data_IF_160613272179
#
_entry.id   IF_160613272179
#
_cell.length_a   1.000
_cell.length_b   1.000
_cell.length_c   1.000
_cell.angle_alpha   90.00
_cell.angle_beta   90.00
_cell.angle_gamma   90.00
#
_symmetry.space_group_name_H-M   'P 1'
#
loop_
_entity.id
_entity.type
_entity.pdbx_description
1 polymer ?
#
# COMPACT_ATOMS: atom_id res chain seq x y z
N UNK A 1 6.42 -23.08 10.13
CA UNK A 1 5.05 -22.57 9.99
C UNK A 1 4.81 -20.73 10.55
N UNK A 2 5.46 -21.15 11.66
CA UNK A 2 5.36 -18.95 12.05
C UNK A 2 6.26 -17.95 11.33
N UNK A 3 7.45 -18.43 10.33
CA UNK A 3 7.63 -17.54 9.08
C UNK A 3 7.59 -16.90 8.61
N UNK A 4 6.21 -17.50 7.98
CA UNK A 4 5.43 -16.75 6.99
C UNK A 4 4.00 -15.82 7.57
N UNK A 5 3.87 -16.16 8.59
CA UNK A 5 2.61 -14.68 10.18
C UNK A 5 3.55 -13.96 10.22
N UNK A 6 4.82 -13.60 10.57
CA UNK A 6 5.70 -12.90 10.84
C UNK A 6 5.91 -11.77 9.70
N UNK A 7 6.18 -12.43 8.64
CA UNK A 7 6.74 -11.78 7.12
C UNK A 7 5.05 -10.94 6.71
N UNK A 8 4.26 -12.12 6.44
CA UNK A 8 2.44 -10.60 6.48
C UNK A 8 2.62 -10.02 6.86
N UNK A 9 2.38 -10.29 8.16
CA UNK A 9 2.26 -8.80 9.28
C UNK A 9 3.63 -7.86 9.23
N UNK A 10 5.09 -7.84 8.90
CA UNK A 10 5.32 -6.74 8.74
C UNK A 10 5.10 -6.00 7.62
N UNK A 11 4.90 -6.90 6.87
CA UNK A 11 4.58 -6.46 5.09
C UNK A 11 3.43 -5.70 5.80
N UNK A 12 2.07 -5.79 6.42
CA UNK A 12 0.66 -5.26 6.72
C UNK A 12 1.51 -3.64 7.19
N UNK A 13 2.42 -3.79 7.95
CA UNK A 13 2.82 -2.35 9.13
C UNK A 13 3.37 -1.92 8.06
N UNK A 14 4.46 -2.47 7.18
CA UNK A 14 5.02 -1.13 5.92
C UNK A 14 3.49 -0.75 5.49
N UNK A 15 3.03 -1.55 4.45
CA UNK A 15 1.74 -1.27 3.72
C UNK A 15 0.28 -0.45 4.61
N UNK A 16 0.76 -0.11 5.70
CA UNK A 16 -0.30 0.28 6.62
C UNK A 16 0.25 1.58 7.35
N UNK A 17 1.51 2.09 7.05
CA UNK A 17 2.19 3.76 6.96
C UNK A 17 1.04 4.29 6.81
N UNK A 18 0.97 5.14 7.23
CA UNK A 18 0.20 6.67 7.22
C UNK A 18 1.34 7.77 7.04
N UNK A 19 1.67 8.17 5.81
CA UNK A 19 2.43 9.03 6.09
C UNK A 19 2.17 10.28 6.84
N UNK A 20 3.26 11.30 7.67
CA UNK A 20 2.51 11.88 8.07
C UNK A 20 2.45 13.33 7.27
N UNK A 21 1.95 13.90 7.09
CA UNK A 21 2.25 15.16 5.62
C UNK A 21 1.85 16.03 6.91
N UNK A 22 3.01 16.47 7.67
CA UNK A 22 3.29 17.08 7.85
C UNK A 22 3.95 18.57 7.47
N UNK A 23 2.76 19.35 6.93
CA UNK A 23 3.42 20.21 5.66
C UNK A 23 3.54 21.43 6.64
N UNK A 24 4.70 21.92 7.00
CA UNK A 24 5.13 23.33 7.57
C UNK A 24 5.58 24.14 6.13
N UNK A 25 4.51 24.95 5.72
CA UNK A 25 4.17 25.50 4.54
C UNK A 25 2.72 26.14 4.41
N UNK A 26 2.80 27.30 4.32
CA UNK A 26 1.58 28.51 4.17
C UNK A 26 0.69 28.01 2.84
N UNK A 27 -0.31 27.21 3.35
CA UNK A 27 -1.23 27.56 2.83
C UNK A 27 -1.82 27.75 1.17
N UNK A 28 -1.27 27.91 0.28
CA UNK A 28 -1.33 27.85 -1.24
C UNK A 28 -0.56 26.76 -2.00
N UNK A 29 -1.36 26.19 -2.84
CA UNK A 29 -1.08 24.89 -4.23
C UNK A 29 0.16 23.54 -3.55
N UNK A 30 -1.36 23.43 -2.39
CA UNK A 30 -0.47 21.61 -2.18
C UNK A 30 -0.39 20.93 -3.60
N UNK A 31 -1.37 20.92 -4.43
CA UNK A 31 -1.39 20.12 -6.02
C UNK A 31 -0.84 20.65 -7.20
N UNK A 32 0.20 21.19 -6.66
CA UNK A 32 0.87 21.77 -8.33
C UNK A 32 2.75 21.43 -7.40
N UNK A 33 2.98 21.27 -6.42
CA UNK A 33 4.09 20.97 -5.79
C UNK A 33 4.37 19.48 -5.62
N UNK A 34 3.18 18.59 -5.56
CA UNK A 34 2.29 17.20 -5.58
C UNK A 34 3.25 16.76 -6.99
N UNK A 35 2.81 17.45 -7.87
CA UNK A 35 3.07 17.19 -9.19
C UNK A 35 4.18 17.27 -10.02
N UNK A 36 5.26 18.42 -8.92
CA UNK A 36 6.51 18.69 -9.47
C UNK A 36 7.66 17.46 -8.88
N UNK A 37 7.03 17.34 -7.60
CA UNK A 37 7.73 15.95 -6.88
C UNK A 37 8.00 14.72 -8.26
N UNK A 38 7.25 14.53 -8.83
CA UNK A 38 7.43 13.62 -10.05
C UNK A 38 8.19 13.76 -11.32
N UNK A 39 8.87 15.18 -11.26
CA UNK A 39 9.72 15.66 -12.03
C UNK A 39 10.83 16.54 -11.89
N UNK A 40 11.19 17.14 -10.56
CA UNK A 40 12.21 17.41 -9.42
C UNK A 40 13.29 16.16 -8.66
N UNK A 41 14.64 15.51 -9.34
CA UNK A 41 15.48 14.87 -9.22
C UNK A 41 16.22 16.39 -8.27
N UNK A 42 15.98 16.93 -7.34
CA UNK A 42 16.58 18.32 -7.48
C UNK A 42 16.36 19.10 -5.81
N UNK A 43 17.19 19.06 -5.11
CA UNK A 43 17.58 19.93 -3.70
C UNK A 43 16.90 19.56 -2.41
N UNK A 44 17.44 18.81 -1.32
CA UNK A 44 17.66 19.11 0.00
C UNK A 44 16.63 19.84 0.64
N UNK A 45 15.84 18.87 1.04
CA UNK A 45 14.56 19.45 2.09
C UNK A 45 13.73 18.44 2.44
N UNK A 46 13.75 17.32 2.59
CA UNK A 46 12.56 16.61 3.22
C UNK A 46 12.48 15.13 2.48
N UNK A 47 13.43 14.64 3.13
CA UNK A 47 13.21 12.70 2.13
C UNK A 47 12.21 11.88 2.83
N UNK A 48 11.97 12.13 4.34
CA UNK A 48 11.50 11.14 4.86
C UNK A 48 9.90 10.99 5.07
N UNK A 49 9.33 11.85 4.09
CA UNK A 49 8.16 11.78 3.38
C UNK A 49 7.89 11.00 2.27
N UNK A 50 8.68 11.25 1.27
CA UNK A 50 8.87 10.68 0.13
C UNK A 50 9.58 8.99 0.30
N UNK A 51 10.26 8.76 1.33
CA UNK A 51 11.05 7.38 2.02
C UNK A 51 10.17 6.46 2.51
N UNK A 52 9.09 7.19 2.99
CA UNK A 52 7.89 6.30 3.97
C UNK A 52 6.22 6.12 2.77
N UNK A 53 6.53 6.85 1.78
CA UNK A 53 5.28 6.67 0.78
C UNK A 53 6.61 5.50 -0.09
N UNK A 54 7.53 5.34 -0.18
CA UNK A 54 8.08 4.46 -1.32
C UNK A 54 7.86 3.25 -0.44
N UNK A 55 8.42 2.99 0.93
CA UNK A 55 8.18 1.86 1.72
C UNK A 55 6.63 1.15 1.33
N UNK A 56 5.65 2.18 1.81
CA UNK A 56 4.40 1.91 1.46
C UNK A 56 3.78 1.30 0.20
N UNK A 57 4.55 1.82 -1.01
CA UNK A 57 4.61 1.45 -2.51
C UNK A 57 5.21 -0.14 -2.10
N UNK A 58 6.26 -0.54 -1.54
CA UNK A 58 6.66 -2.01 -2.09
C UNK A 58 6.08 -2.51 -1.03
N UNK A 59 5.55 -2.73 0.40
CA UNK A 59 4.51 -3.18 1.01
C UNK A 59 3.44 -3.25 0.25
N UNK A 60 2.51 -2.40 -0.08
CA UNK A 60 1.16 -2.67 -0.73
C UNK A 60 1.74 -3.71 -2.37
N UNK A 61 2.51 -3.57 -2.79
CA UNK A 61 3.24 -4.64 -4.11
C UNK A 61 3.29 -6.28 -3.75
N UNK A 62 4.31 -5.74 -2.36
CA UNK A 62 4.58 -7.10 -1.97
C UNK A 62 3.48 -7.79 -1.11
N UNK A 63 1.89 -7.52 -0.63
CA UNK A 63 0.84 -7.71 -0.69
C UNK A 63 0.06 -8.17 -1.83
N UNK A 64 0.26 -7.35 -2.60
CA UNK A 64 -0.49 -8.06 -3.96
C UNK A 64 0.41 -9.22 -4.69
N UNK A 65 1.34 -9.68 -4.01
CA UNK A 65 2.02 -11.03 -4.35
C UNK A 65 1.78 -11.82 -3.54
N UNK A 66 1.67 -11.65 -2.55
CA UNK A 66 1.61 -12.46 -1.30
C UNK A 66 -0.09 -12.95 -1.76
N UNK A 67 -0.91 -12.45 -2.11
CA UNK A 67 -2.38 -12.63 -2.23
C UNK A 67 -2.45 -13.72 -3.61
N UNK A 68 -1.59 -13.42 -4.43
CA UNK A 68 -1.67 -14.21 -5.24
C UNK A 68 -0.41 -15.78 -5.51
N UNK A 69 -0.01 -15.35 -4.81
CA UNK A 69 1.10 -16.81 -4.43
C UNK A 69 0.76 -17.78 -3.82
N UNK A 70 0.65 -17.10 -2.66
CA UNK A 70 -0.46 -17.72 -1.11
C UNK A 70 -1.90 -18.10 -1.44
N UNK A 71 -2.19 -18.18 -2.59
CA UNK A 71 -3.59 -18.02 -2.66
C UNK A 71 -4.69 -18.64 -1.47
N UNK A 72 -5.00 -20.04 -1.38
CA UNK A 72 -5.75 -20.53 0.27
C UNK A 72 -5.23 -20.42 1.27
N UNK A 73 -3.61 -20.37 1.10
CA UNK A 73 -3.22 -19.91 2.63
C UNK A 73 -3.30 -18.62 2.77
N UNK A 74 -3.61 -17.86 2.52
CA UNK A 74 -3.53 -16.34 2.49
C UNK A 74 -5.31 -16.17 3.19
N UNK A 75 -6.35 -16.54 3.46
CA UNK A 75 -7.02 -17.03 3.95
C UNK A 75 -7.34 -16.16 5.07
N UNK A 76 -6.25 -16.34 6.37
CA UNK A 76 -6.34 -15.86 7.68
C UNK A 76 -6.14 -14.30 7.57
N UNK A 77 -5.34 -13.70 6.60
CA UNK A 77 -5.47 -12.34 6.03
C UNK A 77 -6.35 -11.61 5.47
N UNK A 78 -7.29 -12.02 4.97
CA UNK A 78 -8.19 -11.59 4.27
C UNK A 78 -8.80 -10.59 4.67
N UNK A 79 -9.34 -10.25 5.47
CA UNK A 79 -10.37 -9.70 6.33
C UNK A 79 -9.41 -8.13 7.01
N UNK A 80 -8.09 -8.35 7.11
CA UNK A 80 -7.43 -6.96 7.59
C UNK A 80 -6.93 -6.49 6.15
N UNK A 81 -6.98 -7.28 5.09
CA UNK A 81 -6.60 -6.64 3.79
C UNK A 81 -7.54 -6.22 2.72
N UNK A 82 -8.75 -6.97 3.46
CA UNK A 82 -9.59 -6.36 2.93
C UNK A 82 -10.28 -4.73 3.05
N UNK A 83 -10.05 -4.20 4.66
CA UNK A 83 -10.24 -3.10 4.96
C UNK A 83 -9.18 -1.81 4.53
N UNK A 84 -7.96 -2.68 4.36
CA UNK A 84 -6.59 -1.74 3.85
C UNK A 84 -7.10 -1.20 2.75
N UNK A 85 -6.76 -2.52 1.97
CA UNK A 85 -7.26 -2.41 0.43
C UNK A 85 -8.67 -1.36 -0.05
N UNK A 86 -9.80 -1.59 0.71
CA UNK A 86 -10.96 -0.28 0.70
C UNK A 86 -10.64 0.87 1.00
N UNK A 87 -9.31 1.39 1.76
CA UNK A 87 -9.13 2.87 1.87
C UNK A 87 -8.23 2.94 1.11
N UNK A 88 -6.80 1.91 0.64
CA UNK A 88 -6.00 2.58 -0.83
C UNK A 88 -7.07 2.35 -1.89
N UNK A 89 -7.63 1.84 -2.38
CA UNK A 89 -8.66 2.75 -3.15
C UNK A 89 -9.34 4.19 -3.64
N UNK A 90 -9.62 4.91 -1.82
CA UNK A 90 -9.93 6.06 -2.00
C UNK A 90 -8.48 7.06 -2.02
N UNK A 91 -7.30 6.01 -2.28
CA UNK A 91 -5.97 7.00 -2.40
C UNK A 91 -5.99 7.91 -3.01
N UNK A 92 -5.62 9.09 -3.58
CA UNK A 92 -5.57 10.21 -4.56
C UNK A 92 -4.52 10.18 -5.28
N UNK A 93 -3.43 10.10 -4.18
CA UNK A 93 -1.87 10.54 -4.48
C UNK A 93 -1.22 9.37 -5.81
N UNK A 94 -1.61 8.44 -5.45
CA UNK A 94 -1.12 7.10 -6.60
C UNK A 94 -2.15 6.80 -7.16
N UNK A 95 -2.63 6.40 -8.81
CA UNK A 95 -3.20 5.63 -9.26
C UNK A 95 -2.32 4.24 -9.63
N UNK A 96 -1.72 4.19 -9.77
CA UNK A 96 -1.09 3.04 -9.96
C UNK A 96 -1.10 1.97 -8.77
N UNK A 97 -1.07 2.39 -7.73
CA UNK A 97 -1.10 1.80 -6.28
C UNK A 97 -2.76 1.17 -6.72
N UNK A 98 -3.86 2.41 -6.90
CA UNK A 98 -5.49 1.87 -6.78
C UNK A 98 -5.73 0.75 -7.84
N UNK A 99 -4.57 0.84 -8.97
CA UNK A 99 -4.94 0.12 -10.00
C UNK A 99 -4.53 -1.67 -9.36
N UNK A 100 -2.64 -1.55 -8.94
CA UNK A 100 -2.47 -2.71 -8.37
C UNK A 100 -3.27 -3.68 -7.34
N UNK A 101 -4.02 -2.35 -6.26
CA UNK A 101 -5.55 -3.18 -5.25
C UNK A 101 -6.29 -3.71 -5.92
N UNK A 102 -7.06 -2.77 -7.16
CA UNK A 102 -8.09 -3.58 -7.70
C UNK A 102 -8.02 -4.91 -8.93
N UNK A 103 -7.00 -4.88 -9.30
CA UNK A 103 -6.08 -6.00 -9.88
C UNK A 103 -6.22 -6.70 -8.59
N UNK A 104 -5.61 -7.10 -7.67
CA UNK A 104 -5.53 -7.79 -6.54
C UNK A 104 -6.84 -8.46 -5.92
N UNK A 105 -7.88 -7.46 -5.87
CA UNK A 105 -9.07 -7.72 -4.95
C UNK A 105 -9.66 -9.34 -5.93
N UNK A 106 -9.61 -9.81 -7.15
CA UNK A 106 -9.77 -10.72 -7.16
C UNK A 106 -9.26 -12.21 -7.08
N UNK A 107 -7.95 -11.75 -6.61
CA UNK A 107 -6.98 -13.00 -6.36
C UNK A 107 -7.67 -12.82 -4.34
N UNK A 108 -7.92 -11.88 -4.01
CA UNK A 108 -8.00 -11.70 -2.54
C UNK A 108 -9.53 -12.64 -2.24
N UNK A 109 -10.56 -12.26 -3.02
CA UNK A 109 -11.46 -13.55 -3.74
C UNK A 109 -11.36 -14.47 -3.74
N UNK A 110 -10.57 -15.60 -4.39
CA UNK A 110 -10.51 -16.88 -4.77
C UNK A 110 -9.71 -16.82 -3.42
N UNK A 111 -9.04 -16.51 -2.85
CA UNK A 111 -8.38 -17.13 -1.37
C UNK A 111 -9.17 -17.35 -0.44
N UNK A 112 -10.83 -16.64 -0.48
CA UNK A 112 -12.15 -16.98 0.99
C UNK A 112 -12.48 -17.94 0.06
N UNK A 113 -12.90 -18.00 -1.11
CA UNK A 113 -13.70 -19.27 -2.33
C UNK A 113 -13.18 -20.45 -1.87
N UNK A 114 -11.83 -21.02 -2.06
CA UNK A 114 -11.07 -22.27 -1.31
C UNK A 114 -11.01 -22.53 0.04
N UNK A 115 -11.42 -21.48 0.89
CA UNK A 115 -11.35 -21.49 2.44
C UNK A 115 -12.90 -22.50 2.76
N UNK A 116 -13.80 -21.85 1.83
CA UNK A 116 -15.13 -22.10 2.18
C UNK A 116 -15.52 -23.79 0.86
N UNK A 117 -14.73 -24.16 0.26
CA UNK A 117 -15.06 -25.13 -0.18
C UNK A 117 -14.60 -26.46 0.75
#
# INVERSE_FOLDING_TARGET
>A
KMWRLWVISEVFSMASLKPSLTISGSGEDVLDILNDIQTSSGSKGKNVATDELEEKNIGIHMLCVFITELEELYAPFVEETSNLFLSLLTFQYNQSIRKSVANALPALLKSIKATDA
#
